data_IF_239274199026
#
_entry.id   IF_239274199026
#
_cell.length_a   1.000
_cell.length_b   1.000
_cell.length_c   1.000
_cell.angle_alpha   90.00
_cell.angle_beta   90.00
_cell.angle_gamma   90.00
#
_symmetry.space_group_name_H-M   'P 1'
#
loop_
_entity.id
_entity.type
_entity.pdbx_description
1 polymer ?
#
# COMPACT_ATOMS: atom_id res chain seq x y z
N UNK A 1 0.23 4.71 -20.24
CA UNK A 1 -0.07 4.05 -18.73
C UNK A 1 -0.32 5.24 -18.07
N UNK A 2 -1.71 5.09 -17.18
CA UNK A 2 -1.78 5.95 -15.92
C UNK A 2 -1.09 5.83 -14.77
N UNK A 3 -0.04 7.32 -14.28
CA UNK A 3 0.55 6.78 -12.81
C UNK A 3 -0.09 7.36 -11.75
N UNK A 4 -0.56 6.66 -10.53
CA UNK A 4 -1.22 6.97 -9.62
C UNK A 4 -0.85 7.50 -8.59
N UNK A 5 0.30 7.06 -8.43
CA UNK A 5 1.63 7.14 -7.25
C UNK A 5 2.77 7.63 -8.01
N UNK A 6 3.88 8.83 -7.33
CA UNK A 6 4.58 8.55 -7.54
C UNK A 6 5.95 8.78 -6.81
N UNK A 7 7.11 8.40 -6.63
CA UNK A 7 7.97 8.81 -5.83
C UNK A 7 7.66 8.45 -4.17
N UNK A 8 7.57 7.00 -3.76
CA UNK A 8 6.78 6.51 -2.19
C UNK A 8 7.87 6.08 -1.38
N UNK A 9 7.73 5.71 -0.30
CA UNK A 9 8.71 5.14 0.61
C UNK A 9 7.88 4.98 2.32
N UNK A 10 7.19 4.38 3.17
CA UNK A 10 6.75 4.90 4.10
C UNK A 10 7.04 3.89 5.59
N UNK A 11 7.09 3.86 6.64
CA UNK A 11 7.13 3.23 7.94
C UNK A 11 6.31 3.75 9.13
N UNK A 12 5.23 3.36 9.40
CA UNK A 12 4.38 3.91 9.69
C UNK A 12 4.02 3.06 11.62
N UNK A 13 4.53 3.53 12.55
CA UNK A 13 4.07 2.95 14.15
C UNK A 13 3.09 3.30 15.50
N UNK A 14 2.42 4.35 14.55
CA UNK A 14 0.99 5.22 15.00
C UNK A 14 -0.15 4.40 15.06
N UNK A 15 -0.82 4.75 16.00
CA UNK A 15 -2.45 4.22 16.37
C UNK A 15 -3.32 4.27 15.29
N UNK A 16 -3.12 5.67 15.25
CA UNK A 16 -4.09 6.47 14.10
C UNK A 16 -3.49 7.29 13.06
N UNK A 17 -3.76 6.85 11.98
CA UNK A 17 -3.00 7.98 10.61
C UNK A 17 -3.75 8.35 9.89
N UNK A 18 -4.17 10.01 9.34
CA UNK A 18 -4.91 10.68 8.35
C UNK A 18 -4.42 10.79 7.23
N UNK A 19 -4.46 9.74 6.13
CA UNK A 19 -4.07 10.18 4.61
C UNK A 19 -5.18 11.04 4.28
N UNK A 20 -4.28 12.96 3.97
CA UNK A 20 -5.12 13.81 3.08
C UNK A 20 -4.73 13.96 2.35
N UNK A 21 -5.45 15.00 1.00
CA UNK A 21 -5.30 15.47 -0.29
C UNK A 21 -6.46 15.38 -1.12
N UNK A 22 -5.99 16.29 -2.27
CA UNK A 22 -7.14 16.41 -3.35
C UNK A 22 -7.99 15.24 -3.78
N UNK A 23 -9.25 15.12 -4.51
CA UNK A 23 -9.62 14.36 -5.33
C UNK A 23 -8.59 13.74 -5.84
N UNK A 24 -8.33 12.48 -6.45
CA UNK A 24 -7.74 11.87 -7.19
C UNK A 24 -6.45 12.14 -7.27
N UNK A 25 -5.93 12.10 -5.90
CA UNK A 25 -4.52 12.70 -5.37
C UNK A 25 -3.55 10.82 -5.26
N UNK A 26 -4.30 9.85 -5.63
CA UNK A 26 -4.16 8.59 -5.05
C UNK A 26 -3.99 8.45 -3.68
N UNK A 27 -5.10 8.91 -2.95
CA UNK A 27 -5.43 8.29 -1.86
C UNK A 27 -5.88 7.22 -1.33
N UNK A 28 -6.93 6.95 -1.96
CA UNK A 28 -7.86 5.64 -2.31
C UNK A 28 -6.82 4.51 -2.29
N UNK A 29 -5.50 4.98 -3.22
CA UNK A 29 -5.03 3.83 -4.15
C UNK A 29 -3.73 3.48 -3.08
N UNK A 30 -3.38 4.74 -2.08
CA UNK A 30 -2.46 4.47 -1.37
C UNK A 30 -2.79 3.33 -0.31
N UNK A 31 -4.26 3.39 0.26
CA UNK A 31 -5.04 2.92 1.43
C UNK A 31 -4.88 1.25 0.90
N UNK A 32 -5.58 1.01 -0.58
CA UNK A 32 -5.90 -0.42 -1.10
C UNK A 32 -3.95 -0.79 -0.81
N UNK A 33 -3.40 0.04 -1.31
CA UNK A 33 -2.10 -0.98 -1.42
C UNK A 33 -1.35 -1.54 0.00
N UNK A 34 -1.93 -0.79 1.41
CA UNK A 34 -1.75 -1.07 2.67
C UNK A 34 -1.79 -2.26 2.87
N UNK A 35 -3.53 -2.05 2.43
CA UNK A 35 -4.59 -3.49 3.02
C UNK A 35 -4.49 -4.54 1.88
N UNK A 36 -3.67 -4.47 1.23
CA UNK A 36 -2.99 -5.69 -0.26
C UNK A 36 -4.59 -5.71 -1.18
N UNK A 37 -5.02 -5.06 -1.06
CA UNK A 37 -6.52 -5.03 -2.13
C UNK A 37 -5.89 -4.59 -3.54
N UNK A 38 -4.69 -4.13 -3.41
CA UNK A 38 -4.00 -4.07 -4.85
C UNK A 38 -2.32 -4.14 -4.82
N UNK A 39 -1.84 -4.52 -5.27
CA UNK A 39 -0.34 -4.94 -5.70
C UNK A 39 0.47 -3.36 -6.21
N UNK A 40 1.46 -2.88 -5.77
CA UNK A 40 2.25 -2.39 -6.23
C UNK A 40 2.83 -2.49 -7.51
N UNK A 41 3.18 -1.67 -8.55
CA UNK A 41 3.48 -1.55 -9.81
C UNK A 41 4.94 -2.19 -9.67
N UNK A 42 5.46 -1.23 -8.61
CA UNK A 42 6.58 -1.14 -8.67
C UNK A 42 7.27 -1.00 -6.69
N UNK A 43 8.45 -1.95 -6.37
CA UNK A 43 8.45 -1.50 -5.60
C UNK A 43 7.49 -2.77 -4.22
N UNK A 44 7.58 -2.84 -3.03
CA UNK A 44 6.72 -3.61 -1.95
C UNK A 44 6.27 -2.52 -0.97
N UNK A 45 5.53 -3.22 -0.31
CA UNK A 45 4.39 -2.99 0.59
C UNK A 45 4.17 -4.34 1.13
N UNK A 46 4.92 -3.70 2.62
CA UNK A 46 4.75 -4.71 4.05
C UNK A 46 3.57 -3.88 5.40
N UNK A 47 2.87 -5.17 5.74
CA UNK A 47 2.10 -4.89 6.91
C UNK A 47 2.55 -5.73 7.95
N UNK A 48 3.21 -5.55 9.42
CA UNK A 48 2.94 -6.66 10.59
C UNK A 48 4.12 -7.84 9.73
N UNK A 49 5.22 -7.03 8.62
CA UNK A 49 6.49 -8.07 8.58
C UNK A 49 6.09 -8.50 7.22
N UNK A 50 5.00 -8.88 6.84
CA UNK A 50 4.09 -9.73 5.61
C UNK A 50 4.54 -8.31 4.07
N UNK A 51 5.00 -9.17 3.51
CA UNK A 51 4.89 -8.29 2.07
C UNK A 51 3.69 -9.08 1.03
N UNK A 52 2.94 -8.12 1.07
CA UNK A 52 1.69 -8.04 0.47
C UNK A 52 1.85 -8.63 -1.62
N UNK A 53 3.08 -8.86 -2.03
CA UNK A 53 3.12 -9.53 -3.23
C UNK A 53 3.52 -11.27 -2.73
N UNK A 54 4.13 -11.38 -1.77
CA UNK A 54 5.04 -12.29 -1.79
C UNK A 54 4.36 -13.36 -0.70
N UNK A 55 3.98 -12.50 0.60
CA UNK A 55 3.05 -13.46 2.03
C UNK A 55 1.80 -13.90 1.32
N UNK A 56 1.02 -13.21 0.25
CA UNK A 56 -0.35 -13.45 0.21
C UNK A 56 -0.80 -15.31 -0.32
N UNK A 57 0.42 -15.55 -0.51
CA UNK A 57 0.41 -17.36 -0.91
C UNK A 57 0.38 -18.17 0.00
N UNK A 58 0.88 -17.60 1.12
CA UNK A 58 1.10 -18.64 1.89
C UNK A 58 0.03 -18.78 3.45
N UNK A 59 -0.85 -18.21 2.94
CA UNK A 59 -2.20 -18.30 3.76
C UNK A 59 -3.54 -18.97 3.14
N UNK A 60 -3.28 -19.83 2.07
CA UNK A 60 -3.66 -21.16 1.43
C UNK A 60 -3.41 -22.31 2.09
N UNK A 61 -4.02 -22.80 3.68
CA UNK A 61 -4.07 -24.09 3.99
C UNK A 61 -4.77 -24.60 4.81
#
# INVERSE_FOLDING_TARGET
MIVCLRNITVQLAERRIAVIGANGSGKSTFVRLINGLQLPSDGFVSVDGLDTKRDAKSSKA
#
